data_IF_435058215166
#
_entry.id   IF_435058215166
#
_cell.length_a   1.000
_cell.length_b   1.000
_cell.length_c   1.000
_cell.angle_alpha   90.00
_cell.angle_beta   90.00
_cell.angle_gamma   90.00
#
_symmetry.space_group_name_H-M   'P 1'
#
loop_
_entity.id
_entity.type
_entity.pdbx_description
1 polymer ?
#
# COMPACT_ATOMS: atom_id res chain seq x y z
N UNK A 1 56.52 -8.34 26.17
CA UNK A 1 55.65 -7.31 25.78
C UNK A 1 54.68 -7.82 24.74
N UNK A 2 53.56 -8.47 24.58
CA UNK A 2 53.05 -8.69 23.28
C UNK A 2 51.90 -9.79 23.67
N UNK A 3 50.59 -9.05 24.11
CA UNK A 3 49.44 -9.47 24.33
C UNK A 3 47.85 -7.89 23.83
N UNK A 4 48.35 -7.85 22.68
CA UNK A 4 47.70 -6.45 22.38
C UNK A 4 46.98 -6.68 20.79
N UNK A 5 47.38 -8.22 20.23
CA UNK A 5 46.33 -7.67 19.01
C UNK A 5 45.35 -9.24 18.32
N UNK A 6 45.06 -9.31 19.69
CA UNK A 6 44.01 -10.17 19.80
C UNK A 6 42.23 -9.65 19.43
N UNK A 7 42.05 -8.58 20.34
CA UNK A 7 40.79 -8.07 20.43
C UNK A 7 40.46 -7.14 19.23
N UNK A 8 40.84 -6.73 18.52
CA UNK A 8 40.52 -5.71 17.56
C UNK A 8 39.23 -6.26 16.63
N UNK A 9 39.84 -7.63 16.00
CA UNK A 9 39.11 -8.52 14.90
C UNK A 9 37.98 -8.47 15.03
N UNK A 10 37.40 -9.28 16.12
CA UNK A 10 36.02 -9.19 16.84
C UNK A 10 34.99 -8.44 16.69
N UNK A 11 35.70 -6.68 16.79
CA UNK A 11 34.59 -5.76 17.30
C UNK A 11 34.59 -5.24 15.74
N UNK A 12 35.00 -5.11 14.66
CA UNK A 12 34.70 -4.45 13.39
C UNK A 12 33.80 -5.45 12.71
N UNK A 13 33.66 -6.68 12.96
CA UNK A 13 32.66 -7.58 12.25
C UNK A 13 31.53 -7.15 12.90
N UNK A 14 31.76 -7.31 14.50
CA UNK A 14 30.37 -6.43 14.96
C UNK A 14 29.68 -5.23 14.98
N UNK A 15 30.46 -4.47 14.35
CA UNK A 15 29.90 -2.98 13.84
C UNK A 15 29.27 -3.02 12.22
N UNK A 16 30.34 -4.36 11.72
CA UNK A 16 29.95 -3.86 10.27
C UNK A 16 28.44 -4.91 10.14
N UNK A 17 28.38 -5.71 10.69
CA UNK A 17 26.85 -6.50 10.42
C UNK A 17 25.58 -5.76 11.23
N UNK A 18 26.16 -4.89 11.79
CA UNK A 18 25.34 -3.74 12.69
C UNK A 18 24.64 -2.73 11.79
N UNK A 19 25.75 -2.16 10.99
CA UNK A 19 25.76 -1.24 9.22
C UNK A 19 25.19 -1.79 8.30
N UNK A 20 25.38 -3.02 7.38
CA UNK A 20 24.63 -3.65 6.67
C UNK A 20 23.08 -4.19 7.05
N UNK A 21 22.84 -4.11 8.51
CA UNK A 21 21.39 -3.99 8.89
C UNK A 21 20.85 -3.09 8.59
N UNK A 22 21.29 -1.87 8.73
CA UNK A 22 20.78 -0.46 8.58
C UNK A 22 20.42 0.18 7.12
N UNK A 23 21.46 -0.58 6.40
CA UNK A 23 21.88 -0.12 4.91
C UNK A 23 20.60 -0.59 4.08
N UNK A 24 20.04 -1.51 4.51
CA UNK A 24 18.57 -1.70 3.48
C UNK A 24 17.08 -1.97 4.45
N UNK A 25 17.18 -0.75 5.06
CA UNK A 25 15.77 -0.68 5.57
C UNK A 25 14.31 -0.21 4.80
N UNK A 26 14.20 -1.53 4.40
CA UNK A 26 12.72 -0.91 3.49
C UNK A 26 11.77 -0.60 4.88
N UNK A 27 11.57 1.22 4.16
CA UNK A 27 10.52 1.40 5.15
C UNK A 27 9.05 0.82 5.03
N UNK A 28 8.34 0.06 6.42
CA UNK A 28 7.83 -0.76 6.14
C UNK A 28 6.26 0.28 5.50
N UNK A 29 6.23 1.39 6.10
CA UNK A 29 5.30 2.56 5.41
C UNK A 29 5.51 2.81 4.23
N UNK A 30 6.07 2.72 3.65
CA UNK A 30 6.21 2.79 1.73
C UNK A 30 5.81 1.68 1.09
N UNK A 31 6.05 0.29 1.68
CA UNK A 31 5.57 -0.94 1.17
C UNK A 31 4.07 -1.01 1.56
N UNK A 32 3.77 -0.25 2.77
CA UNK A 32 2.32 -0.45 3.01
C UNK A 32 1.60 0.61 2.22
N UNK A 33 1.99 1.50 1.72
CA UNK A 33 1.56 2.45 0.56
C UNK A 33 1.52 1.56 -0.53
N UNK A 34 2.39 1.08 -0.89
CA UNK A 34 2.65 0.08 -2.18
C UNK A 34 1.58 -1.08 -2.62
N UNK A 35 1.21 -1.65 -0.74
CA UNK A 35 -0.09 -2.64 -0.98
C UNK A 35 -1.36 -1.85 -0.89
N UNK A 36 -1.46 -0.27 -0.69
CA UNK A 36 -2.57 0.36 -0.95
C UNK A 36 -2.80 0.73 -2.42
N UNK A 37 -1.79 0.75 -2.99
CA UNK A 37 -1.48 1.39 -4.74
C UNK A 37 -2.13 0.38 -5.11
N UNK A 38 -1.73 -1.29 -5.15
CA UNK A 38 -1.76 -2.14 -5.77
C UNK A 38 -3.26 -2.18 -5.82
N UNK A 39 -3.86 -3.07 -4.47
CA UNK A 39 -5.01 -3.29 -4.14
C UNK A 39 -6.03 -2.47 -4.98
N UNK A 40 -6.13 -0.79 -4.70
CA UNK A 40 -6.59 0.08 -5.56
C UNK A 40 -6.49 -0.21 -6.64
N UNK A 41 -5.80 -0.52 -7.36
CA UNK A 41 -5.30 -0.33 -8.94
C UNK A 41 -6.13 -1.65 -9.76
N UNK A 42 -5.95 -2.66 -8.58
CA UNK A 42 -6.64 -3.92 -9.41
C UNK A 42 -7.99 -4.25 -9.22
N UNK A 43 -8.38 -3.03 -8.13
CA UNK A 43 -9.57 -3.68 -8.05
C UNK A 43 -10.68 -2.23 -9.38
N UNK A 44 -9.98 -1.04 -9.36
CA UNK A 44 -10.06 -0.39 -10.65
C UNK A 44 -10.16 -1.02 -11.51
N UNK A 45 -9.26 -1.69 -12.14
CA UNK A 45 -8.89 -2.48 -13.59
C UNK A 45 -9.85 -3.69 -13.59
N UNK A 46 -10.66 -4.24 -12.77
CA UNK A 46 -11.22 -5.58 -12.78
C UNK A 46 -12.92 -4.91 -12.76
N UNK A 47 -12.76 -3.67 -12.16
CA UNK A 47 -14.50 -3.02 -13.17
C UNK A 47 -14.77 -1.73 -14.28
N UNK A 48 -13.11 -1.16 -14.52
CA UNK A 48 -13.48 -1.22 -15.57
C UNK A 48 -13.74 -1.94 -16.91
N UNK A 49 -12.60 -3.16 -16.60
CA UNK A 49 -12.96 -4.26 -17.24
C UNK A 49 -14.13 -4.71 -17.76
N UNK A 50 -14.88 -4.83 -16.15
CA UNK A 50 -16.70 -5.30 -16.26
C UNK A 50 -16.96 -4.08 -16.85
N UNK A 51 -17.03 -2.91 -16.62
CA UNK A 51 -17.79 -1.83 -17.34
C UNK A 51 -17.51 -1.68 -18.94
N UNK A 52 -16.75 -2.02 -19.48
CA UNK A 52 -15.87 -1.96 -20.86
C UNK A 52 -16.82 -3.62 -21.48
N UNK A 53 -16.94 -4.60 -20.76
CA UNK A 53 -17.56 -5.84 -21.13
C UNK A 53 -19.04 -5.47 -21.40
N UNK A 54 -19.59 -4.75 -20.09
CA UNK A 54 -21.33 -4.19 -20.83
C UNK A 54 -20.91 -3.32 -21.96
N UNK A 55 -20.39 -2.28 -21.78
CA UNK A 55 -20.56 -1.27 -22.73
C UNK A 55 -20.44 -2.13 -24.09
N UNK A 56 -19.15 -3.01 -24.45
CA UNK A 56 -19.18 -3.45 -25.71
C UNK A 56 -20.49 -4.59 -26.01
N UNK A 57 -21.44 -4.40 -25.00
CA UNK A 57 -22.36 -6.00 -25.50
C UNK A 57 -21.99 -7.30 -25.77
N UNK A 58 -20.79 -7.57 -25.70
CA UNK A 58 -20.26 -8.91 -25.92
C UNK A 58 -21.28 -10.00 -25.56
N UNK A 59 -21.86 -10.30 -24.59
CA UNK A 59 -23.07 -11.13 -24.40
C UNK A 59 -23.73 -10.21 -23.05
N UNK A 60 -24.56 -10.45 -22.80
CA UNK A 60 -25.11 -10.63 -21.48
C UNK A 60 -24.49 -11.35 -20.57
N UNK A 61 -24.88 -12.74 -20.54
CA UNK A 61 -24.01 -13.87 -19.76
C UNK A 61 -22.80 -13.38 -19.43
N UNK A 62 -22.05 -13.21 -19.93
CA UNK A 62 -20.41 -12.63 -20.07
C UNK A 62 -20.34 -11.35 -19.16
N UNK A 63 -21.33 -10.40 -19.52
CA UNK A 63 -21.08 -8.84 -18.78
C UNK A 63 -21.47 -8.92 -17.43
N UNK A 64 -22.72 -10.41 -17.18
CA UNK A 64 -23.03 -10.34 -15.74
C UNK A 64 -22.06 -11.31 -15.02
N UNK A 65 -20.90 -11.91 -15.19
CA UNK A 65 -19.89 -12.34 -15.38
C UNK A 65 -19.28 -12.00 -14.46
N UNK A 66 -18.60 -11.04 -15.64
CA UNK A 66 -17.44 -10.43 -15.34
C UNK A 66 -17.57 -9.19 -14.31
N UNK A 67 -19.03 -8.24 -14.25
CA UNK A 67 -19.25 -7.68 -13.46
C UNK A 67 -19.38 -8.35 -12.16
N UNK A 68 -19.87 -9.67 -11.57
CA UNK A 68 -19.96 -10.13 -10.66
C UNK A 68 -18.62 -10.56 -9.92
N UNK A 69 -17.33 -10.70 -11.15
CA UNK A 69 -15.84 -11.26 -10.56
C UNK A 69 -15.48 -9.70 -10.14
N UNK A 70 -15.36 -8.38 -10.68
CA UNK A 70 -15.34 -7.30 -10.63
C UNK A 70 -15.35 -6.80 -9.12
N UNK A 71 -16.79 -7.10 -9.22
CA UNK A 71 -17.45 -6.95 -7.44
C UNK A 71 -16.73 -7.66 -6.04
N UNK A 72 -16.45 -9.11 -7.02
CA UNK A 72 -15.92 -9.89 -5.70
C UNK A 72 -14.56 -9.94 -5.61
N UNK A 73 -13.83 -9.20 -6.57
CA UNK A 73 -12.42 -9.00 -6.75
C UNK A 73 -12.00 -7.87 -5.58
N UNK A 74 -13.17 -6.52 -5.94
CA UNK A 74 -12.63 -5.32 -5.15
C UNK A 74 -12.62 -5.31 -3.83
N UNK A 75 -13.91 -6.44 -3.39
CA UNK A 75 -14.12 -6.88 -1.87
C UNK A 75 -12.61 -7.65 -0.77
N UNK A 76 -12.16 -8.09 -1.95
CA UNK A 76 -10.80 -9.05 -1.89
C UNK A 76 -10.01 -8.16 -1.54
N UNK A 77 -9.74 -6.95 -2.43
CA UNK A 77 -8.71 -5.88 -2.48
C UNK A 77 -9.04 -4.97 -1.28
N UNK A 78 -10.23 -4.65 -1.15
CA UNK A 78 -10.43 -4.12 0.42
C UNK A 78 -10.21 -4.73 1.55
N UNK A 79 -10.48 -6.11 1.83
CA UNK A 79 -10.04 -7.05 2.72
C UNK A 79 -8.29 -7.15 3.40
N UNK A 80 -7.78 -6.98 1.71
CA UNK A 80 -6.42 -7.01 1.89
C UNK A 80 -5.83 -5.66 2.18
N UNK A 81 -6.94 -4.64 2.01
CA UNK A 81 -6.09 -3.31 2.48
C UNK A 81 -6.34 -3.03 3.91
N UNK A 82 -7.36 -3.50 4.22
CA UNK A 82 -8.12 -3.31 5.87
C UNK A 82 -6.93 -4.07 6.74
N UNK A 83 -6.11 -5.69 6.45
CA UNK A 83 -5.41 -6.33 7.00
C UNK A 83 -4.13 -5.58 6.84
N UNK A 84 -3.88 -5.00 5.86
CA UNK A 84 -2.79 -4.06 5.53
C UNK A 84 -2.35 -3.04 6.39
N UNK A 85 -3.86 -2.35 6.45
CA UNK A 85 -3.90 -1.50 7.74
C UNK A 85 -3.66 -1.93 9.24
N UNK A 86 -4.07 -2.85 9.33
CA UNK A 86 -4.00 -3.77 10.56
C UNK A 86 -2.67 -3.91 11.18
N UNK A 87 -1.94 -4.15 10.44
CA UNK A 87 -0.51 -4.85 10.27
C UNK A 87 0.24 -3.76 10.69
N UNK A 88 0.39 -2.30 9.43
CA UNK A 88 0.86 -1.25 9.64
C UNK A 88 0.77 -0.35 11.09
N UNK A 89 -0.42 -0.27 11.52
CA UNK A 89 -0.74 0.88 12.49
C UNK A 89 -0.32 0.03 13.87
N UNK A 90 -0.49 -1.30 13.96
CA UNK A 90 0.15 -1.96 15.08
C UNK A 90 1.80 -2.08 15.37
N UNK A 91 2.09 -1.35 14.54
CA UNK A 91 3.85 -1.27 14.82
C UNK A 91 4.11 -0.39 15.57
N UNK A 92 5.45 0.16 15.80
CA UNK A 92 6.03 1.60 16.60
C UNK A 92 6.27 2.49 15.43
N UNK A 93 5.85 3.67 15.86
CA UNK A 93 5.59 4.53 14.35
C UNK A 93 5.78 5.99 15.46
N UNK A 94 6.43 7.13 15.28
CA UNK A 94 6.42 8.47 15.66
C UNK A 94 5.09 9.57 14.84
N UNK A 95 4.48 10.12 15.71
CA UNK A 95 2.90 10.34 15.83
C UNK A 95 2.51 11.01 14.50
N UNK A 96 3.30 11.42 13.55
CA UNK A 96 3.27 12.39 12.55
C UNK A 96 3.26 10.94 11.78
N UNK A 97 4.26 10.16 11.37
CA UNK A 97 3.81 8.64 10.46
C UNK A 97 2.52 8.18 10.82
N UNK A 98 2.26 7.99 11.95
CA UNK A 98 1.47 7.40 12.69
C UNK A 98 0.07 7.87 12.23
N UNK A 99 -0.18 8.96 12.08
CA UNK A 99 -1.42 10.08 11.72
C UNK A 99 -1.42 9.87 9.92
N UNK A 100 -0.43 10.14 9.49
CA UNK A 100 -0.45 10.02 8.33
C UNK A 100 -1.08 8.13 7.40
N UNK A 101 -0.48 7.46 8.40
CA UNK A 101 -1.08 6.00 7.66
C UNK A 101 -2.56 5.89 7.76
N UNK A 102 -3.27 6.52 9.21
CA UNK A 102 -4.71 6.35 9.39
C UNK A 102 -5.03 7.45 8.36
N UNK A 103 -4.57 8.56 7.94
CA UNK A 103 -5.08 9.23 6.75
C UNK A 103 -5.03 8.66 5.19
N UNK A 104 -3.86 8.13 4.77
CA UNK A 104 -3.87 7.51 3.71
C UNK A 104 -4.95 6.22 3.23
N UNK A 105 -5.14 5.50 4.78
CA UNK A 105 -6.24 4.13 4.51
C UNK A 105 -7.62 4.89 4.58
N UNK A 106 -7.88 6.34 5.25
CA UNK A 106 -9.56 6.77 5.14
C UNK A 106 -9.37 7.64 3.81
N UNK A 107 -8.47 7.76 2.98
CA UNK A 107 -8.09 8.02 1.93
C UNK A 107 -8.40 7.22 0.77
N UNK A 108 -7.31 6.16 0.86
CA UNK A 108 -7.37 4.71 -0.35
C UNK A 108 -9.27 4.26 0.39
N UNK A 109 -9.68 3.90 1.43
CA UNK A 109 -10.97 3.43 1.54
C UNK A 109 -11.87 4.01 0.93
N UNK A 110 -11.94 5.72 0.98
CA UNK A 110 -13.30 6.59 -0.17
C UNK A 110 -12.80 6.39 -1.55
N UNK A 111 -11.53 6.24 -1.85
CA UNK A 111 -11.55 5.78 -3.32
C UNK A 111 -11.56 4.68 -3.71
N UNK A 112 -11.31 3.57 -3.10
CA UNK A 112 -11.69 2.01 -3.45
C UNK A 112 -13.13 1.92 -3.42
N UNK A 113 -13.80 2.59 -2.60
CA UNK A 113 -15.47 2.66 -1.99
C UNK A 113 -15.96 3.19 -3.85
N UNK A 114 -15.51 3.95 -4.14
CA UNK A 114 -16.17 5.14 -5.15
C UNK A 114 -16.05 4.28 -6.62
N UNK A 115 -14.72 3.31 -6.04
CA UNK A 115 -15.01 2.15 -7.85
C UNK A 115 -16.01 1.14 -7.98
N UNK A 116 -17.05 1.94 -7.99
CA UNK A 116 -18.66 0.96 -8.15
C UNK A 116 -19.10 0.94 -9.40
N UNK A 117 -19.87 -0.35 -9.72
CA UNK A 117 -20.38 -0.89 -11.04
C UNK A 117 -20.87 0.25 -11.67
N UNK A 118 -20.82 0.38 -12.78
CA UNK A 118 -21.00 1.80 -13.77
C UNK A 118 -20.62 3.37 -13.12
N UNK A 119 -20.25 3.12 -12.23
CA UNK A 119 -19.31 4.46 -11.90
C UNK A 119 -17.98 4.87 -12.42
N UNK A 120 -17.98 6.09 -13.14
CA UNK A 120 -16.61 6.64 -13.52
C UNK A 120 -15.53 6.84 -12.56
N UNK A 121 -14.65 6.44 -12.55
CA UNK A 121 -13.18 7.05 -11.71
C UNK A 121 -13.36 8.41 -10.92
N UNK A 122 -13.51 8.42 -9.62
CA UNK A 122 -13.65 9.64 -9.07
C UNK A 122 -12.32 10.20 -8.63
N UNK A 123 -12.03 11.09 -9.88
CA UNK A 123 -10.80 11.24 -9.50
C UNK A 123 -10.31 12.29 -8.56
N UNK A 124 -11.21 12.85 -7.87
CA UNK A 124 -10.81 13.88 -6.69
C UNK A 124 -10.65 13.12 -5.84
N UNK A 125 -11.41 11.78 -5.29
CA UNK A 125 -10.93 10.74 -4.20
C UNK A 125 -9.51 10.00 -4.35
N UNK A 126 -9.32 9.91 -5.95
CA UNK A 126 -7.92 9.55 -6.21
C UNK A 126 -7.00 10.50 -5.94
N UNK A 127 -7.19 11.34 -6.41
CA UNK A 127 -6.58 13.10 -6.25
C UNK A 127 -6.21 12.98 -4.47
N UNK A 128 -6.68 12.74 -3.67
CA UNK A 128 -7.25 13.13 -1.94
C UNK A 128 -6.10 11.97 -1.74
N UNK A 129 -6.59 10.93 -2.00
CA UNK A 129 -5.59 9.49 -1.66
C UNK A 129 -3.70 9.71 -2.45
N UNK A 130 -3.48 10.13 -3.34
CA UNK A 130 -2.46 10.27 -3.50
C UNK A 130 -1.37 11.27 -2.85
N UNK A 131 -2.40 12.44 -2.13
CA UNK A 131 -2.28 13.81 -1.63
C UNK A 131 -1.59 13.10 -0.28
N UNK A 132 -2.50 12.40 0.24
CA UNK A 132 -1.98 11.79 1.60
C UNK A 132 -0.94 10.85 1.19
N UNK A 133 -0.57 10.09 0.82
CA UNK A 133 0.66 9.31 0.42
C UNK A 133 1.59 10.08 0.09
N UNK A 134 1.65 11.44 -0.49
CA UNK A 134 2.73 11.69 -0.87
C UNK A 134 2.87 12.56 0.95
N UNK A 135 2.10 13.65 1.04
CA UNK A 135 2.24 13.43 2.86
C UNK A 135 2.65 12.40 3.74
N UNK A 136 2.52 11.31 3.63
CA UNK A 136 3.11 10.03 4.29
C UNK A 136 4.55 10.09 4.09
N UNK A 137 5.01 9.89 2.62
CA UNK A 137 6.41 9.78 2.51
C UNK A 137 7.32 10.88 2.40
N UNK A 138 6.75 12.19 2.42
CA UNK A 138 7.57 13.45 3.11
C UNK A 138 7.60 12.98 4.66
N UNK A 139 6.80 12.61 5.50
CA UNK A 139 6.74 12.18 6.49
C UNK A 139 8.11 11.39 7.03
N UNK A 140 7.95 9.84 6.31
CA UNK A 140 8.62 8.82 6.45
C UNK A 140 10.32 9.24 6.11
N UNK A 141 10.29 10.04 4.77
CA UNK A 141 11.69 10.53 4.23
C UNK A 141 12.18 11.65 5.32
N UNK A 142 11.24 12.28 6.16
CA UNK A 142 11.98 13.35 6.52
C UNK A 142 11.61 13.09 8.13
N UNK A 143 12.49 12.55 9.06
CA UNK A 143 12.03 11.83 10.26
C UNK A 143 12.33 13.09 11.29
#
# INVERSE_FOLDING_TARGET
MKKALGVVIGAATLAWAASAAAQNQENPELKYIQTLRETAQRCWFDQDMANSAIKLNISRDYARSAATDATRSCAAQLDKGEAAFKDEIAKPHRSAVRDGIKKVYARWRTYVETLGPGVSVNAAAESAFNDAVNDLKLEVENP
#
